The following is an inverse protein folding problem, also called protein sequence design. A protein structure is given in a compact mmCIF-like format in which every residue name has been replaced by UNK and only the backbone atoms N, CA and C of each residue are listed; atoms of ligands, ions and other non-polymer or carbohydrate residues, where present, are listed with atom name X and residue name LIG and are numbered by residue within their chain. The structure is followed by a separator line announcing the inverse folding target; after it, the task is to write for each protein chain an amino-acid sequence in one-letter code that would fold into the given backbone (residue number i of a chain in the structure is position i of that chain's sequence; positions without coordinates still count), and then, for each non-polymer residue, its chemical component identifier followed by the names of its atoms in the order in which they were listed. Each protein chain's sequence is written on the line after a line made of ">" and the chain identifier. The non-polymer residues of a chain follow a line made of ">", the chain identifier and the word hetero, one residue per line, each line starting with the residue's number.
data_IF_469048379514
#
_entry.id   IF_469048379514
#
_cell.length_a   1.000
_cell.length_b   1.000
_cell.length_c   1.000
_cell.angle_alpha   90.00
_cell.angle_beta   90.00
_cell.angle_gamma   90.00
#
_symmetry.space_group_name_H-M   'P 1'
#
loop_
_entity.id
_entity.type
_entity.pdbx_description
1 polymer ?
#
# COMPACT_ATOMS: atom_id res chain seq x y z
N UNK A 1 -45.18 5.49 44.76
CA UNK A 1 -44.22 6.05 44.00
C UNK A 1 -42.93 5.19 43.50
N UNK A 2 -43.76 3.88 42.50
CA UNK A 2 -42.41 3.19 41.75
C UNK A 2 -41.46 3.99 41.34
N UNK A 3 -39.97 4.44 41.58
CA UNK A 3 -39.00 4.52 41.29
C UNK A 3 -38.35 3.84 40.26
N UNK A 4 -38.15 3.96 39.24
CA UNK A 4 -38.10 3.38 37.84
C UNK A 4 -36.26 3.79 37.91
N UNK A 5 -35.71 2.51 38.46
CA UNK A 5 -34.41 2.94 38.64
C UNK A 5 -33.50 2.39 37.13
N UNK A 6 -33.82 2.84 35.71
CA UNK A 6 -32.89 1.82 34.73
C UNK A 6 -31.76 2.37 34.80
N UNK A 7 -30.77 1.45 35.31
CA UNK A 7 -29.42 1.16 34.95
C UNK A 7 -29.38 1.07 33.56
N UNK A 8 -29.12 2.08 32.55
CA UNK A 8 -28.28 1.89 31.55
C UNK A 8 -26.57 2.08 31.14
N UNK A 9 -26.24 0.37 31.80
CA UNK A 9 -24.84 -0.15 31.48
C UNK A 9 -25.06 -0.93 30.08
N UNK A 10 -25.30 0.04 29.02
CA UNK A 10 -24.60 -0.48 27.77
C UNK A 10 -23.13 0.07 27.47
N UNK A 11 -22.14 -0.31 28.38
CA UNK A 11 -20.47 0.09 27.64
C UNK A 11 -20.38 -1.13 26.86
N UNK A 12 -20.83 -0.85 25.65
CA UNK A 12 -20.42 -1.59 24.57
C UNK A 12 -19.11 -1.40 23.91
N UNK A 13 -17.72 -1.35 25.12
CA UNK A 13 -16.79 -0.62 24.41
C UNK A 13 -15.82 -1.75 24.45
N UNK A 14 -16.00 -2.29 22.92
CA UNK A 14 -14.64 -2.89 21.77
C UNK A 14 -14.15 -1.53 21.21
N UNK A 15 -13.28 -0.84 22.60
CA UNK A 15 -12.15 -0.11 22.50
C UNK A 15 -11.06 -1.30 21.59
N UNK A 16 -10.71 -1.55 20.57
CA UNK A 16 -9.88 -2.11 19.98
C UNK A 16 -8.68 -1.34 19.62
N UNK A 17 -8.11 -1.09 20.99
CA UNK A 17 -6.92 -0.04 20.86
C UNK A 17 -5.66 -1.09 20.59
N UNK A 18 -5.50 -1.31 19.38
CA UNK A 18 -4.58 -2.25 19.03
C UNK A 18 -3.85 -1.04 17.95
N UNK A 19 -3.11 -0.64 18.73
CA UNK A 19 -1.58 0.25 18.90
C UNK A 19 -0.47 -0.64 18.77
N UNK A 20 -1.01 -1.77 17.58
CA UNK A 20 0.29 -3.06 17.73
C UNK A 20 0.86 -2.13 16.66
N UNK A 21 2.81 -3.16 16.64
CA UNK A 21 3.60 -2.69 15.79
C UNK A 21 3.00 -2.84 14.81
N UNK A 22 2.23 -3.33 13.90
CA UNK A 22 1.75 -3.65 12.56
C UNK A 22 0.76 -2.50 12.35
N UNK A 23 0.87 -2.42 10.67
CA UNK A 23 -0.47 -1.72 10.30
C UNK A 23 -0.94 -2.65 8.84
N UNK A 24 -2.12 -2.32 8.84
CA UNK A 24 -2.54 -2.95 7.75
C UNK A 24 -2.51 -1.88 6.44
N UNK A 25 -1.94 -2.59 5.76
CA UNK A 25 -1.91 -1.51 4.23
C UNK A 25 -2.68 -2.36 3.03
N UNK A 26 -3.27 -1.18 2.02
CA UNK A 26 -4.24 -1.95 1.13
C UNK A 26 -3.46 -1.99 -0.05
N UNK A 27 -3.58 -2.75 -0.61
CA UNK A 27 -2.93 -2.78 -2.47
C UNK A 27 -4.00 -2.71 -3.27
N UNK A 28 -4.23 -2.06 -3.57
CA UNK A 28 -4.99 -1.65 -5.03
C UNK A 28 -4.54 -1.52 -6.70
N UNK A 29 -5.12 -2.16 -7.64
CA UNK A 29 -4.55 -1.59 -9.07
C UNK A 29 -5.55 -1.45 -10.05
N UNK A 30 -5.47 -0.76 -10.82
CA UNK A 30 -5.90 -0.60 -12.25
C UNK A 30 -5.19 -1.00 -13.65
N UNK A 31 -5.49 -1.85 -14.12
CA UNK A 31 -6.73 -2.72 -13.82
C UNK A 31 -6.56 -3.77 -13.02
N UNK A 32 -7.28 -4.14 -12.27
CA UNK A 32 -7.14 -5.44 -11.28
C UNK A 32 -6.61 -6.71 -11.61
N UNK A 33 -6.66 -7.37 -10.76
CA UNK A 33 -6.08 -8.56 -10.36
C UNK A 33 -3.77 -8.85 -10.99
N UNK A 34 -3.39 -8.02 -10.45
CA UNK A 34 -2.31 -7.55 -10.76
C UNK A 34 -1.19 -8.27 -9.03
N UNK A 35 0.09 -8.94 -9.51
CA UNK A 35 0.08 -9.87 -8.74
C UNK A 35 0.87 -8.54 -7.75
N UNK A 36 1.09 -8.81 -6.43
CA UNK A 36 1.88 -7.70 -5.81
C UNK A 36 2.88 -8.78 -4.88
N UNK A 37 4.00 -8.29 -5.05
CA UNK A 37 5.52 -8.76 -4.47
C UNK A 37 5.99 -7.43 -2.97
N UNK A 38 6.45 -8.02 -2.05
CA UNK A 38 7.09 -7.00 -1.08
C UNK A 38 8.29 -8.04 -0.77
N UNK A 39 9.34 -6.71 -0.98
CA UNK A 39 10.90 -7.26 -0.86
C UNK A 39 10.52 -8.53 -1.72
N UNK A 40 10.44 -9.26 -3.25
CA UNK A 40 10.78 -9.59 -3.78
C UNK A 40 9.70 -11.03 -3.64
N UNK A 41 9.28 -10.73 -2.40
CA UNK A 41 8.52 -12.10 -2.18
C UNK A 41 7.07 -12.03 -2.56
N UNK A 42 6.07 -12.85 -3.32
CA UNK A 42 5.05 -12.67 -3.73
C UNK A 42 4.13 -13.29 -2.67
N UNK A 43 3.31 -12.24 -2.49
CA UNK A 43 1.86 -12.13 -1.46
C UNK A 43 0.40 -12.27 -1.67
N UNK A 44 0.34 -12.38 -2.85
CA UNK A 44 -1.26 -12.42 -3.54
C UNK A 44 -1.05 -11.65 -4.13
N UNK A 45 -2.60 -11.53 -5.16
CA UNK A 45 -3.08 -10.42 -6.35
C UNK A 45 -4.28 -9.45 -5.81
N UNK A 46 -4.27 -8.00 -6.76
CA UNK A 46 -5.10 -7.35 -6.07
C UNK A 46 -6.75 -7.38 -6.53
N UNK A 47 -7.54 -6.90 -4.96
CA UNK A 47 -7.15 -6.23 -4.18
C UNK A 47 -6.63 -6.87 -2.86
N UNK A 48 -5.76 -6.89 -2.27
CA UNK A 48 -5.59 -7.52 -1.25
C UNK A 48 -4.82 -6.86 0.15
N UNK A 49 -5.35 -7.50 1.13
CA UNK A 49 -4.44 -6.26 2.10
C UNK A 49 -3.39 -6.94 3.13
N UNK A 50 -2.46 -6.03 3.70
CA UNK A 50 -1.39 -6.81 4.27
C UNK A 50 -0.98 -5.95 5.40
N UNK A 51 -0.80 -7.26 6.48
CA UNK A 51 -0.54 -6.22 7.93
C UNK A 51 1.56 -6.60 7.98
N UNK A 52 1.56 -5.00 7.82
CA UNK A 52 2.94 -5.01 7.67
C UNK A 52 4.16 -4.72 9.51
N UNK A 53 5.37 -4.53 9.45
CA UNK A 53 5.45 -4.16 10.15
C UNK A 53 5.79 -2.69 10.18
N UNK A 54 5.70 -2.04 11.58
CA UNK A 54 5.51 -0.20 11.60
C UNK A 54 7.39 -0.03 11.74
N UNK A 55 7.88 -0.58 11.85
CA UNK A 55 9.67 -0.57 12.24
C UNK A 55 10.63 -0.73 11.18
N UNK A 56 9.95 -1.52 10.02
CA UNK A 56 10.52 -1.81 8.70
C UNK A 56 10.17 -0.53 7.12
N UNK A 57 11.05 -0.81 6.60
CA UNK A 57 10.78 -0.26 5.32
C UNK A 57 10.34 -1.84 4.41
N UNK A 58 9.77 -1.32 3.16
CA UNK A 58 9.25 -2.52 2.27
C UNK A 58 9.24 -1.74 0.55
N UNK A 59 10.03 -2.81 0.14
CA UNK A 59 9.89 -2.65 -1.56
C UNK A 59 8.57 -3.25 -1.68
N UNK A 60 7.90 -2.48 -2.78
CA UNK A 60 6.48 -2.79 -3.20
C UNK A 60 6.73 -2.80 -4.98
N UNK A 61 6.58 -4.11 -5.70
CA UNK A 61 6.09 -4.25 -6.94
C UNK A 61 4.88 -4.79 -7.49
N UNK A 62 4.19 -4.13 -8.53
CA UNK A 62 2.93 -4.39 -8.66
C UNK A 62 3.32 -4.91 -9.77
N UNK A 63 2.74 -6.26 -10.48
CA UNK A 63 3.12 -6.58 -11.87
C UNK A 63 1.70 -7.32 -12.36
N UNK A 64 1.64 -7.24 -13.89
CA UNK A 64 0.18 -7.62 -14.39
C UNK A 64 1.08 -7.96 -16.14
N UNK A 65 0.83 -9.10 -16.56
CA UNK A 65 1.31 -9.42 -17.86
C UNK A 65 0.55 -8.52 -18.71
N UNK A 66 1.59 -7.42 -20.10
CA UNK A 66 1.27 -6.87 -21.15
C UNK A 66 1.26 -5.20 -20.36
N UNK A 67 1.52 -5.40 -18.97
CA UNK A 67 1.28 -3.73 -18.58
C UNK A 67 3.38 -3.82 -17.93
N UNK A 68 2.99 -2.83 -17.54
CA UNK A 68 4.50 -1.92 -17.29
C UNK A 68 4.62 -2.29 -15.64
N UNK A 69 5.47 -2.68 -14.91
CA UNK A 69 5.80 -3.04 -13.50
C UNK A 69 5.94 -1.84 -12.45
N UNK A 70 5.08 -1.40 -11.62
CA UNK A 70 4.90 -0.71 -10.88
C UNK A 70 5.90 -0.65 -9.65
N UNK A 71 6.38 0.39 -9.31
CA UNK A 71 7.54 0.44 -8.09
C UNK A 71 7.24 1.02 -7.26
N UNK A 72 6.99 1.10 -5.87
CA UNK A 72 6.73 2.12 -4.91
C UNK A 72 7.36 1.75 -3.72
N UNK A 73 7.83 2.33 -2.63
CA UNK A 73 8.32 2.35 -1.61
C UNK A 73 7.70 2.35 -0.01
N UNK A 74 7.19 1.23 0.84
CA UNK A 74 6.37 1.87 1.73
C UNK A 74 7.57 1.97 2.82
N UNK A 75 7.19 3.21 3.54
CA UNK A 75 8.54 3.77 4.04
C UNK A 75 8.00 4.00 5.89
N UNK A 76 8.62 3.69 7.09
CA UNK A 76 8.39 4.55 8.20
C UNK A 76 8.76 5.83 8.19
N UNK A 77 7.62 6.76 8.82
CA UNK A 77 8.03 7.65 9.32
C UNK A 77 7.26 8.26 10.48
N UNK A 78 8.21 8.65 11.69
CA UNK A 78 7.81 8.71 12.91
C UNK A 78 6.46 10.17 13.10
N UNK A 79 5.80 9.53 13.75
CA UNK A 79 4.55 10.33 13.77
C UNK A 79 4.21 10.57 15.83
N UNK A 80 4.48 11.90 15.83
CA UNK A 80 5.06 12.53 17.45
C UNK A 80 3.66 12.48 17.69
N UNK A 81 2.39 13.09 16.86
CA UNK A 81 1.12 13.17 17.17
C UNK A 81 0.44 12.25 18.30
N UNK A 82 0.73 10.63 17.63
CA UNK A 82 0.43 9.38 18.22
C UNK A 82 0.89 9.07 19.80
N UNK A 83 2.34 10.03 19.76
CA UNK A 83 2.72 9.52 21.35
C UNK A 83 2.03 10.52 21.91
N UNK A 84 2.05 11.32 21.99
CA UNK A 84 0.82 12.61 22.42
C UNK A 84 -0.67 11.82 23.32
N UNK A 85 -0.99 11.14 22.20
CA UNK A 85 -2.64 10.07 22.65
C UNK A 85 -2.21 9.20 23.16
N UNK A 86 -0.77 8.31 23.33
CA UNK A 86 -0.48 7.25 24.15
C UNK A 86 0.14 7.67 25.70
N UNK A 87 0.34 9.08 25.49
CA UNK A 87 0.73 9.78 26.85
C UNK A 87 -0.40 10.10 27.08
N UNK A 88 -1.15 10.32 27.26
CA UNK A 88 -2.73 10.90 27.71
C UNK A 88 -3.05 9.31 28.41
N UNK A 89 -2.80 8.41 28.17
CA UNK A 89 -3.19 7.00 28.69
C UNK A 89 -2.31 6.46 30.04
N UNK A 90 -1.34 7.40 30.25
CA UNK A 90 -0.94 7.06 32.29
C UNK A 90 0.56 7.17 31.51
N UNK A 91 0.98 7.33 33.41
CA UNK A 91 3.28 7.63 33.09
C UNK A 91 3.59 6.92 33.19
N UNK A 92 2.92 4.79 32.95
CA UNK A 92 3.58 4.29 32.38
C UNK A 92 4.77 3.91 31.08
N UNK A 93 3.26 4.99 29.91
CA UNK A 93 3.92 5.36 28.39
C UNK A 93 5.21 5.80 28.68
N UNK A 94 6.05 6.50 29.28
CA UNK A 94 6.95 7.19 29.51
C UNK A 94 8.24 6.72 29.59
N UNK A 95 8.76 5.57 30.02
CA UNK A 95 9.91 5.03 30.24
C UNK A 95 10.36 4.04 29.09
N UNK A 96 9.43 3.09 28.23
CA UNK A 96 9.48 2.51 27.19
C UNK A 96 9.80 2.39 25.62
N UNK A 97 9.38 3.51 25.46
CA UNK A 97 8.65 4.25 24.15
C UNK A 97 9.27 4.29 22.35
N UNK A 98 10.61 3.89 22.43
CA UNK A 98 11.62 3.88 21.40
C UNK A 98 11.62 2.19 20.99
N UNK A 99 11.00 1.36 21.68
CA UNK A 99 11.23 -0.15 22.06
C UNK A 99 10.29 -0.77 21.13
N UNK A 100 8.72 -0.41 20.93
CA UNK A 100 7.80 -0.93 20.82
C UNK A 100 7.30 -0.55 19.12
N UNK A 101 8.10 0.58 18.93
CA UNK A 101 7.68 0.83 16.93
C UNK A 101 5.97 1.22 16.87
N UNK A 102 5.16 1.57 17.88
CA UNK A 102 4.43 1.73 17.65
C UNK A 102 4.58 3.46 17.47
N UNK A 103 5.12 4.09 17.56
CA UNK A 103 5.37 5.52 16.89
C UNK A 103 5.83 5.89 16.06
N UNK A 104 6.16 4.78 14.86
CA UNK A 104 6.44 5.06 13.74
C UNK A 104 4.90 4.61 12.86
N UNK A 105 4.62 5.63 11.56
CA UNK A 105 3.22 5.33 10.89
C UNK A 105 3.90 4.62 9.28
N UNK A 106 3.70 3.50 8.61
CA UNK A 106 4.01 2.82 7.38
C UNK A 106 3.54 3.96 6.19
N UNK A 107 3.80 4.91 5.41
CA UNK A 107 3.58 5.60 4.53
C UNK A 107 4.32 5.17 3.35
N UNK A 108 3.00 4.94 2.23
CA UNK A 108 1.89 5.09 2.49
C UNK A 108 0.70 4.08 3.14
N UNK A 109 -0.37 4.28 3.61
CA UNK A 109 -1.12 3.07 4.25
C UNK A 109 -2.16 2.65 2.92
N UNK A 110 -2.22 3.28 2.18
CA UNK A 110 -3.20 2.20 1.01
C UNK A 110 -1.75 2.93 -0.43
N UNK A 111 -2.01 1.95 -1.33
CA UNK A 111 -1.39 1.61 -2.23
C UNK A 111 -2.38 1.76 -3.52
N UNK A 112 -2.22 2.11 -3.85
CA UNK A 112 -3.14 2.59 -5.66
C UNK A 112 -2.19 2.63 -7.27
N UNK A 113 -2.43 1.61 -7.68
CA UNK A 113 -1.15 1.46 -8.46
C UNK A 113 -2.28 1.61 -10.06
N UNK A 114 -1.70 2.42 -10.61
CA UNK A 114 -2.11 2.85 -12.11
C UNK A 114 -1.39 2.40 -13.08
N UNK A 115 -1.83 0.83 -13.70
CA UNK A 115 -0.62 -0.08 -14.63
C UNK A 115 -0.98 0.15 -15.90
N UNK A 116 0.07 1.11 -16.79
CA UNK A 116 0.09 1.50 -18.33
C UNK A 116 0.61 0.25 -19.03
N UNK A 117 -0.23 0.51 -20.25
CA UNK A 117 0.26 -0.75 -21.08
C UNK A 117 1.10 -0.55 -21.48
N UNK A 118 2.01 -1.73 -21.87
CA UNK A 118 3.55 -1.99 -21.89
C UNK A 118 3.48 -1.46 -23.78
N UNK A 119 3.57 -0.45 -24.13
CA UNK A 119 4.66 0.42 -25.41
C UNK A 119 4.74 1.78 -25.14
N UNK A 120 6.01 1.95 -24.54
CA UNK A 120 6.62 3.25 -24.92
C UNK A 120 7.48 3.42 -26.09
N UNK A 121 6.89 4.14 -27.30
CA UNK A 121 8.38 4.94 -28.12
C UNK A 121 8.94 6.13 -27.49
N UNK A 122 9.98 6.03 -27.51
CA UNK A 122 10.91 7.39 -27.09
C UNK A 122 11.87 7.56 -28.09
N UNK A 123 11.73 8.50 -28.86
CA UNK A 123 13.03 8.80 -29.37
C UNK A 123 13.84 10.40 -28.79
N UNK A 124 15.31 9.91 -28.15
CA UNK A 124 16.29 11.00 -28.17
C UNK A 124 17.23 11.51 -29.26
N UNK A 125 17.52 12.21 -30.15
CA UNK A 125 18.57 12.50 -30.80
C UNK A 125 18.26 11.66 -31.92
N UNK A 126 19.33 10.95 -32.62
CA UNK A 126 19.60 9.78 -33.15
C UNK A 126 18.64 8.59 -32.74
N UNK A 127 18.89 8.33 -31.32
CA UNK A 127 18.11 6.57 -30.94
C UNK A 127 16.94 6.42 -30.90
N UNK A 128 16.68 5.70 -31.44
CA UNK A 128 15.00 5.04 -31.21
C UNK A 128 14.51 3.79 -30.45
N UNK A 129 14.06 4.24 -29.51
CA UNK A 129 13.40 3.08 -28.17
C UNK A 129 11.97 2.80 -28.57
N UNK A 130 12.28 1.32 -29.11
CA UNK A 130 10.69 0.62 -29.02
C UNK A 130 10.24 -0.28 -27.74
N UNK A 131 9.27 0.31 -27.80
CA UNK A 131 8.88 -1.03 -26.70
C UNK A 131 7.90 -1.55 -27.04
N UNK A 132 7.57 -2.90 -26.89
CA UNK A 132 6.92 -3.67 -28.08
C UNK A 132 5.35 -4.62 -26.85
N UNK A 133 4.36 -4.34 -27.54
CA UNK A 133 2.98 -4.52 -26.82
C UNK A 133 2.93 -5.78 -27.70
N UNK A 134 2.33 -6.95 -27.15
CA UNK A 134 2.00 -8.26 -27.60
C UNK A 134 0.74 -8.35 -27.88
N UNK A 135 -0.15 -7.10 -27.68
CA UNK A 135 -1.54 -7.31 -28.14
C UNK A 135 -1.64 -5.58 -28.95
N UNK A 136 -2.21 -6.47 -30.50
CA UNK A 136 -2.32 -5.21 -31.18
C UNK A 136 -3.72 -4.44 -31.12
N UNK A 137 -3.39 -3.57 -31.01
CA UNK A 137 -4.53 -2.03 -30.93
C UNK A 137 -5.01 -2.05 -32.23
N UNK A 138 -7.04 -2.17 -32.28
CA UNK A 138 -7.40 -2.19 -33.54
C UNK A 138 -7.28 -0.59 -33.67
N UNK A 139 -6.85 0.13 -32.88
CA UNK A 139 -6.94 1.56 -33.30
C UNK A 139 -5.48 2.01 -33.78
N UNK A 140 -4.74 1.20 -34.28
CA UNK A 140 -3.40 1.72 -34.83
C UNK A 140 -3.63 1.54 -36.45
N UNK A 141 -2.86 2.30 -37.42
CA UNK A 141 -2.57 2.54 -38.28
C UNK A 141 -1.28 1.54 -38.90
N UNK A 142 -1.53 0.27 -39.90
CA UNK A 142 -0.21 -0.01 -39.92
C UNK A 142 0.67 1.04 -40.86
N UNK A 143 2.00 1.30 -40.39
CA UNK A 143 2.65 2.80 -40.77
C UNK A 143 3.50 1.87 -42.06
N UNK A 144 4.01 0.28 -41.81
CA UNK A 144 4.96 -0.49 -42.50
C UNK A 144 4.96 -2.01 -42.09
N UNK A 145 5.77 -2.86 -42.51
CA UNK A 145 5.91 -4.36 -42.35
C UNK A 145 7.08 -4.16 -42.94
N UNK A 146 8.68 -4.90 -42.63
CA UNK A 146 9.58 -5.20 -43.11
C UNK A 146 9.71 -6.39 -43.66
N UNK A 147 9.92 -6.55 -44.94
CA UNK A 147 10.24 -8.25 -45.29
C UNK A 147 11.26 -8.07 -45.43
N UNK A 148 11.82 -9.75 -44.96
CA UNK A 148 13.46 -10.06 -45.28
C UNK A 148 13.73 -10.52 -46.99
#
# INVERSE_FOLDING_TARGET
>A
MILFTGSLLAFTSCATIVSGSKQTVNFKSTPSQATVYINEIEIGTTPIEKKLERKKNYDVMIKLDGYKTYETKISRKFNAWYIGNILFGGVIGLIVDPVTGALYKLTPDQIQAELHEGTAFKTKGDDVFIAVKLEIDPSWEKVGQLSN
#
